data_IF_484315742637
#
_entry.id   IF_484315742637
#
_cell.length_a   1.000
_cell.length_b   1.000
_cell.length_c   1.000
_cell.angle_alpha   90.00
_cell.angle_beta   90.00
_cell.angle_gamma   90.00
#
_symmetry.space_group_name_H-M   'P 1'
#
loop_
_entity.id
_entity.type
_entity.pdbx_description
1 polymer ?
#
# COMPACT_ATOMS: atom_id res chain seq x y z
N UNK A 1 -23.85 -28.91 -30.15
CA UNK A 1 -23.26 -28.35 -30.75
C UNK A 1 -22.93 -27.22 -29.28
N UNK A 2 -22.22 -27.46 -28.23
CA UNK A 2 -22.05 -27.02 -27.45
C UNK A 2 -21.28 -25.64 -26.63
N UNK A 3 -21.34 -24.96 -26.61
CA UNK A 3 -20.71 -23.44 -26.46
C UNK A 3 -19.98 -23.84 -25.42
N UNK A 4 -18.51 -23.69 -24.99
CA UNK A 4 -17.96 -23.72 -23.85
C UNK A 4 -17.58 -22.16 -23.76
N UNK A 5 -18.93 -21.47 -22.99
CA UNK A 5 -18.19 -20.02 -22.39
C UNK A 5 -17.23 -20.14 -21.50
N UNK A 6 -15.92 -19.74 -21.80
CA UNK A 6 -14.65 -19.60 -21.55
C UNK A 6 -15.07 -18.51 -20.34
N UNK A 7 -15.89 -18.55 -19.60
CA UNK A 7 -15.39 -17.41 -18.50
C UNK A 7 -14.19 -16.75 -18.30
N UNK A 8 -13.60 -15.83 -18.90
CA UNK A 8 -12.24 -15.02 -18.51
C UNK A 8 -12.77 -14.89 -17.08
N UNK A 9 -12.59 -15.38 -15.92
CA UNK A 9 -12.07 -15.15 -14.67
C UNK A 9 -11.41 -13.50 -14.65
N UNK A 10 -12.41 -12.39 -15.39
CA UNK A 10 -11.06 -11.65 -15.12
C UNK A 10 -10.46 -11.44 -13.80
N UNK A 11 -8.67 -11.78 -13.79
CA UNK A 11 -8.14 -11.56 -12.39
C UNK A 11 -8.51 -10.24 -11.98
N UNK A 12 -9.48 -10.06 -10.75
CA UNK A 12 -9.25 -8.46 -10.31
C UNK A 12 -8.48 -7.83 -10.22
N UNK A 13 -8.05 -6.97 -11.00
CA UNK A 13 -6.98 -5.98 -11.92
C UNK A 13 -6.22 -5.84 -10.89
N UNK A 14 -4.97 -5.83 -11.24
CA UNK A 14 -3.89 -5.24 -10.78
C UNK A 14 -3.36 -4.20 -11.02
N UNK A 15 -4.51 -2.94 -10.81
CA UNK A 15 -4.61 -1.54 -11.32
C UNK A 15 -5.12 -1.11 -10.13
N UNK A 16 -5.11 0.36 -10.46
CA UNK A 16 -5.63 1.28 -9.14
C UNK A 16 -7.14 1.65 -8.78
N UNK A 17 -7.47 0.88 -10.11
CA UNK A 17 -9.08 0.92 -9.59
C UNK A 17 -9.59 0.22 -9.01
N UNK A 18 -9.03 -1.40 -9.10
CA UNK A 18 -9.08 -2.59 -8.29
C UNK A 18 -8.62 -2.05 -6.45
N UNK A 19 -7.63 -1.53 -6.36
CA UNK A 19 -7.02 -1.19 -5.06
C UNK A 19 -8.02 0.26 -4.64
N UNK A 20 -8.64 0.89 -5.23
CA UNK A 20 -9.41 2.18 -4.30
C UNK A 20 -11.02 1.29 -4.32
N UNK A 21 -11.17 0.90 -5.05
CA UNK A 21 -12.23 -0.32 -4.75
C UNK A 21 -12.61 -0.96 -3.82
N UNK A 22 -11.51 -1.87 -3.51
CA UNK A 22 -11.13 -3.01 -2.16
C UNK A 22 -10.85 -1.36 -1.07
N UNK A 23 -10.05 -0.73 -1.09
CA UNK A 23 -10.01 0.50 -0.17
C UNK A 23 -11.60 0.72 0.57
N UNK A 24 -12.12 1.30 -0.49
CA UNK A 24 -13.23 1.27 -0.59
C UNK A 24 -14.71 0.50 -0.06
N UNK A 25 -14.28 -0.76 -0.13
CA UNK A 25 -15.46 -1.75 0.85
C UNK A 25 -14.50 -1.87 2.54
N UNK A 26 -12.92 -1.80 2.37
CA UNK A 26 -12.82 -1.56 4.09
C UNK A 26 -13.23 -0.72 4.60
N UNK A 27 -13.54 0.48 3.98
CA UNK A 27 -13.84 1.72 4.85
C UNK A 27 -15.40 1.63 4.74
N UNK A 28 -16.41 0.93 4.25
CA UNK A 28 -17.98 0.86 3.99
C UNK A 28 -17.79 -0.26 4.84
N UNK A 29 -17.34 -1.49 4.68
CA UNK A 29 -17.70 -1.78 6.13
C UNK A 29 -17.11 -1.66 7.30
N UNK A 30 -16.06 -0.63 7.44
CA UNK A 30 -15.89 -0.28 9.27
C UNK A 30 -17.37 0.58 9.32
N UNK A 31 -17.72 1.56 8.56
CA UNK A 31 -18.84 2.50 8.88
C UNK A 31 -20.45 1.47 9.43
N UNK A 32 -20.17 0.57 8.45
CA UNK A 32 -21.17 -0.46 8.60
C UNK A 32 -21.29 -1.26 9.72
N UNK A 33 -19.64 -1.49 10.31
CA UNK A 33 -19.62 -2.50 11.23
C UNK A 33 -19.84 -4.02 10.70
N UNK A 34 -19.25 -4.40 9.51
CA UNK A 34 -19.79 -5.09 8.95
C UNK A 34 -19.24 -6.69 9.13
N UNK A 35 -19.94 -7.76 8.96
CA UNK A 35 -18.86 -9.05 9.01
C UNK A 35 -18.33 -9.19 8.25
N UNK A 36 -18.18 -8.76 6.78
CA UNK A 36 -17.16 -9.31 5.97
C UNK A 36 -16.17 -8.36 5.49
N UNK A 37 -15.34 -7.56 7.05
CA UNK A 37 -14.52 -6.57 7.07
C UNK A 37 -13.17 -7.35 6.73
N UNK A 38 -13.20 -8.33 7.36
CA UNK A 38 -11.85 -9.07 7.52
C UNK A 38 -11.44 -9.83 6.12
N UNK A 39 -12.24 -10.05 4.76
CA UNK A 39 -12.65 -10.29 4.00
C UNK A 39 -11.97 -9.26 3.06
N UNK A 40 -12.47 -8.04 3.09
CA UNK A 40 -12.36 -6.83 2.06
C UNK A 40 -11.09 -6.32 2.47
N UNK A 41 -10.83 -6.47 3.91
CA UNK A 41 -9.05 -6.41 4.26
C UNK A 41 -7.86 -7.04 3.94
N UNK A 42 -8.18 -8.53 3.58
CA UNK A 42 -7.63 -9.29 2.91
C UNK A 42 -7.10 -9.14 1.21
N UNK A 43 -8.69 -8.73 0.54
CA UNK A 43 -8.72 -8.03 -0.82
C UNK A 43 -7.86 -6.65 -1.17
N UNK A 44 -7.87 -5.91 -0.15
CA UNK A 44 -7.41 -4.65 -0.37
C UNK A 44 -5.79 -5.16 -0.12
N UNK A 45 -5.21 -6.07 0.51
CA UNK A 45 -3.89 -5.89 0.38
C UNK A 45 -3.62 -6.80 -0.50
N UNK A 46 -3.79 -7.77 -1.04
CA UNK A 46 -4.04 -8.14 -2.27
C UNK A 46 -3.48 -7.60 -3.29
N UNK A 47 -4.72 -6.75 -3.26
CA UNK A 47 -4.75 -5.40 -4.30
C UNK A 47 -3.47 -4.50 -4.47
N UNK A 48 -3.25 -4.05 -3.02
CA UNK A 48 -1.91 -3.08 -3.00
C UNK A 48 -0.61 -3.59 -2.87
N UNK A 49 0.02 -5.14 -2.51
CA UNK A 49 0.96 -6.07 -3.50
C UNK A 49 1.20 -5.90 -4.93
N UNK A 50 -0.05 -6.29 -5.74
CA UNK A 50 0.17 -6.37 -7.00
C UNK A 50 -0.08 -5.15 -7.54
N UNK A 51 0.08 -4.36 -6.96
CA UNK A 51 -0.16 -3.12 -8.21
C UNK A 51 1.10 -3.10 -8.78
N UNK A 52 0.98 -2.54 -10.15
CA UNK A 52 2.02 -2.79 -11.46
C UNK A 52 2.48 -1.38 -12.21
N UNK A 53 2.07 -0.16 -11.25
CA UNK A 53 2.21 0.93 -11.88
C UNK A 53 2.71 1.78 -10.60
N UNK A 54 3.40 2.67 -10.32
CA UNK A 54 3.72 3.59 -9.31
C UNK A 54 2.51 4.19 -8.71
N UNK A 55 2.14 4.25 -7.80
CA UNK A 55 0.50 5.25 -6.92
C UNK A 55 1.28 6.50 -6.98
N UNK A 56 0.35 7.31 -6.87
CA UNK A 56 0.55 8.87 -6.70
C UNK A 56 0.15 9.15 -5.18
N UNK A 57 1.60 10.33 -4.67
CA UNK A 57 1.15 10.44 -3.29
C UNK A 57 -0.42 10.51 -2.92
N UNK A 58 -1.74 11.16 -3.52
CA UNK A 58 -2.77 10.94 -2.41
C UNK A 58 -3.38 9.69 -2.31
N UNK A 59 -2.91 8.77 -3.49
CA UNK A 59 -3.36 7.02 -3.33
C UNK A 59 -2.65 6.55 -1.89
N UNK A 60 -1.42 6.50 -1.97
CA UNK A 60 -0.60 6.28 -0.86
C UNK A 60 -1.76 6.81 0.48
N UNK A 61 -1.65 7.33 0.35
CA UNK A 61 -2.08 8.70 1.48
C UNK A 61 -3.55 7.70 1.90
N UNK A 62 -4.52 7.36 1.34
CA UNK A 62 -5.42 6.62 1.53
C UNK A 62 -5.14 5.02 1.88
N UNK A 63 -4.28 4.49 1.21
CA UNK A 63 -3.45 3.19 1.28
C UNK A 63 -3.13 2.86 2.97
N UNK A 64 -2.42 4.19 3.57
CA UNK A 64 -1.98 4.14 4.97
C UNK A 64 -3.04 4.67 6.02
N UNK A 65 -4.55 5.48 5.19
CA UNK A 65 -5.26 5.82 5.98
C UNK A 65 -6.38 4.65 6.01
N UNK A 66 -6.21 3.70 4.85
CA UNK A 66 -7.14 2.27 5.28
C UNK A 66 -6.40 1.56 6.31
N UNK A 67 -5.29 0.94 6.23
CA UNK A 67 -4.02 0.88 7.39
C UNK A 67 -4.74 0.99 8.36
N UNK A 68 -4.71 2.39 8.82
CA UNK A 68 -4.94 2.70 10.18
C UNK A 68 -6.32 2.49 10.70
N UNK A 69 -7.20 2.40 9.86
CA UNK A 69 -8.56 1.56 10.08
C UNK A 69 -8.73 -0.05 10.42
N UNK A 70 -7.75 -0.36 9.80
CA UNK A 70 -7.67 -2.10 10.22
C UNK A 70 -6.79 -2.39 11.25
N UNK A 71 -6.13 -1.61 11.61
CA UNK A 71 -5.31 -1.61 12.76
C UNK A 71 -5.72 -1.17 13.73
N UNK A 72 -6.68 0.10 13.77
CA UNK A 72 -7.54 0.35 14.63
C UNK A 72 -9.30 -0.82 15.39
N UNK A 73 -9.72 -1.41 14.54
CA UNK A 73 -10.19 -2.38 14.33
C UNK A 73 -9.58 -3.46 15.37
N UNK A 74 -8.27 -3.93 15.14
CA UNK A 74 -7.39 -4.82 16.07
C UNK A 74 -7.19 -4.35 17.69
N UNK A 75 -7.50 -3.13 17.92
CA UNK A 75 -6.97 -2.47 18.89
C UNK A 75 -5.58 -2.31 18.76
N UNK A 76 -4.65 -2.30 17.44
CA UNK A 76 -3.07 -1.69 17.87
C UNK A 76 -3.43 -0.29 17.78
N UNK A 77 -3.19 0.77 18.83
CA UNK A 77 -3.41 1.92 19.03
C UNK A 77 -2.00 2.61 18.27
N UNK A 78 -0.65 1.95 18.70
CA UNK A 78 0.05 2.30 17.62
C UNK A 78 0.54 2.44 16.18
N UNK A 79 0.34 1.14 16.02
CA UNK A 79 0.05 1.00 14.16
C UNK A 79 -1.20 1.95 13.63
N UNK A 80 -2.08 2.38 14.18
CA UNK A 80 -2.78 3.33 13.64
C UNK A 80 -2.38 5.39 13.65
N UNK A 81 -1.77 4.86 15.06
CA UNK A 81 -0.94 6.29 14.91
C UNK A 81 0.04 6.19 14.34
N UNK A 82 0.51 6.06 13.91
CA UNK A 82 1.30 5.39 12.79
C UNK A 82 1.23 5.56 11.46
N UNK A 83 0.17 4.80 11.03
CA UNK A 83 -0.33 4.88 9.85
C UNK A 83 -1.34 6.07 9.54
N UNK A 84 -1.94 6.77 10.52
CA UNK A 84 -2.67 7.95 10.20
C UNK A 84 -1.48 9.35 9.89
N UNK A 85 -0.48 8.96 10.40
CA UNK A 85 0.85 9.79 10.56
C UNK A 85 1.39 9.98 9.30
N UNK A 86 1.65 9.15 9.04
CA UNK A 86 2.15 8.58 7.14
C UNK A 86 0.82 9.00 6.43
N UNK A 87 -0.31 9.27 6.67
CA UNK A 87 -1.79 9.25 5.64
C UNK A 87 -1.33 11.02 5.51
N UNK A 88 -1.15 11.04 6.90
CA UNK A 88 -1.83 13.05 6.71
C UNK A 88 -0.15 14.17 6.45
N UNK A 89 1.10 13.36 6.57
CA UNK A 89 2.23 13.67 5.76
C UNK A 89 2.08 13.85 4.70
N UNK A 90 1.23 12.90 3.55
CA UNK A 90 1.10 13.10 2.10
C UNK A 90 -0.01 13.51 1.81
N UNK A 91 -0.63 13.85 2.88
CA UNK A 91 -2.22 14.91 2.59
C UNK A 91 -2.76 15.66 4.13
N UNK A 92 -1.70 16.94 4.49
CA UNK A 92 -1.83 17.57 5.24
C UNK A 92 -3.41 18.16 5.25
N UNK A 93 -3.92 18.46 4.66
CA UNK A 93 -5.46 19.49 4.39
C UNK A 93 -6.16 18.65 4.12
N UNK A 94 -6.18 16.63 4.61
CA UNK A 94 -7.36 16.26 4.21
C UNK A 94 -8.09 16.30 5.43
N UNK A 95 -9.40 16.52 5.43
CA UNK A 95 -9.88 16.23 6.41
C UNK A 95 -10.94 14.88 7.07
N UNK A 96 -10.83 14.85 8.33
CA UNK A 96 -10.98 13.39 8.71
C UNK A 96 -12.68 13.04 8.40
N UNK A 97 -12.99 12.27 7.11
CA UNK A 97 -14.45 11.99 6.96
C UNK A 97 -15.22 11.71 8.02
N UNK A 98 -16.11 12.68 8.28
CA UNK A 98 -17.47 12.76 9.50
C UNK A 98 -18.05 11.29 9.35
N UNK A 99 -18.37 11.09 8.09
CA UNK A 99 -19.10 9.47 7.64
C UNK A 99 -18.58 8.60 8.45
N UNK A 100 -17.28 8.42 8.74
CA UNK A 100 -16.88 7.14 9.47
C UNK A 100 -16.74 7.47 11.10
N UNK A 101 -16.31 8.25 12.01
CA UNK A 101 -16.95 8.58 13.16
C UNK A 101 -17.24 10.02 13.41
N UNK A 102 -18.02 10.24 14.48
CA UNK A 102 -18.41 11.61 15.14
C UNK A 102 -16.78 12.03 15.70
N UNK A 103 -16.78 13.71 16.11
CA UNK A 103 -15.53 14.24 16.40
C UNK A 103 -15.32 13.80 17.29
N UNK A 104 -16.32 13.75 18.48
CA UNK A 104 -15.35 12.94 20.19
C UNK A 104 -14.88 11.40 19.71
N UNK A 105 -15.00 10.57 18.73
CA UNK A 105 -14.64 9.65 18.73
C UNK A 105 -13.25 9.13 18.69
N UNK A 106 -12.59 8.34 19.62
CA UNK A 106 -11.34 8.25 19.45
C UNK A 106 -10.66 8.21 18.12
N UNK A 107 -10.99 7.63 17.25
CA UNK A 107 -10.39 7.27 15.76
C UNK A 107 -10.37 8.58 15.29
N UNK A 108 -11.12 9.95 15.89
CA UNK A 108 -11.44 11.35 15.10
C UNK A 108 -9.66 12.33 15.90
N UNK A 109 -9.46 11.75 17.34
CA UNK A 109 -8.79 12.21 17.77
C UNK A 109 -7.24 11.18 17.22
N UNK A 110 -7.08 10.35 17.30
CA UNK A 110 -5.70 9.71 16.88
C UNK A 110 -5.59 10.37 15.26
N UNK A 111 -6.73 10.42 14.54
CA UNK A 111 -5.97 10.99 13.28
C UNK A 111 -5.63 12.55 13.60
N UNK A 112 -6.55 13.36 14.40
CA UNK A 112 -6.20 14.68 14.16
C UNK A 112 -4.45 14.88 15.42
N UNK A 113 -4.11 13.97 16.00
CA UNK A 113 -3.15 14.46 16.97
C UNK A 113 -1.60 13.27 16.44
N UNK A 114 -2.00 12.81 14.77
CA UNK A 114 -0.76 11.88 14.23
C UNK A 114 -0.33 13.01 13.28
N UNK A 115 0.63 13.52 14.22
CA UNK A 115 1.64 14.41 13.34
C UNK A 115 3.04 13.95 13.95
N UNK A 116 3.61 13.43 13.17
CA UNK A 116 4.75 12.73 13.19
C UNK A 116 5.81 13.51 12.30
N UNK A 117 7.31 14.20 12.35
CA UNK A 117 8.44 14.69 11.61
C UNK A 117 9.33 13.42 11.39
N UNK A 118 9.35 12.86 10.60
CA UNK A 118 9.85 11.44 9.81
C UNK A 118 11.33 11.83 10.44
N UNK A 119 12.24 10.74 10.38
CA UNK A 119 13.31 10.16 10.62
C UNK A 119 13.52 9.35 9.02
N UNK A 120 14.48 10.06 8.57
CA UNK A 120 15.12 9.52 7.06
C UNK A 120 15.93 9.19 6.84
N UNK A 121 16.02 8.21 6.73
CA UNK A 121 17.24 6.91 6.09
C UNK A 121 17.58 7.30 4.97
N UNK A 122 18.82 6.80 4.25
CA UNK A 122 18.84 6.31 2.93
C UNK A 122 18.90 4.85 2.69
N UNK A 123 18.29 4.95 1.30
CA UNK A 123 17.90 3.38 0.40
C UNK A 123 18.73 3.18 -0.10
N UNK A 124 18.69 1.85 -0.56
CA UNK A 124 20.13 1.05 -1.03
C UNK A 124 20.27 1.83 -2.44
N UNK A 125 21.47 1.36 -2.47
CA UNK A 125 21.45 2.50 -4.25
C UNK A 125 20.57 1.15 -4.84
N UNK A 126 20.18 1.23 -6.02
CA UNK A 126 19.57 0.59 -7.11
C UNK A 126 20.66 0.52 -8.08
N UNK A 127 20.93 -0.41 -9.09
CA UNK A 127 21.57 -0.63 -9.96
C UNK A 127 21.10 -0.27 -11.40
N UNK A 128 19.67 -0.75 -11.26
CA UNK A 128 18.20 -0.37 -12.32
C UNK A 128 17.39 -0.09 -11.28
N UNK A 129 16.93 0.79 -12.26
CA UNK A 129 15.40 0.80 -12.56
C UNK A 129 15.24 2.15 -10.97
N UNK A 130 13.61 2.33 -10.67
CA UNK A 130 13.45 3.46 -10.28
C UNK A 130 13.36 2.93 -8.81
N UNK A 131 13.20 3.56 -7.56
CA UNK A 131 12.81 3.44 -5.91
C UNK A 131 11.61 4.67 -5.77
N UNK A 132 10.59 4.13 -6.02
CA UNK A 132 9.15 4.86 -5.47
C UNK A 132 8.86 5.01 -3.99
N UNK A 133 9.00 5.94 -3.29
CA UNK A 133 8.13 5.80 -1.75
C UNK A 133 7.03 6.81 -1.67
N UNK A 134 5.92 6.11 -1.40
CA UNK A 134 4.59 6.78 -1.30
C UNK A 134 4.29 7.36 -2.33
N UNK A 135 4.80 6.79 -3.63
CA UNK A 135 4.32 7.28 -5.21
C UNK A 135 5.18 8.66 -5.35
N UNK A 136 6.24 8.54 -4.83
CA UNK A 136 7.48 9.91 -5.47
C UNK A 136 8.58 8.99 -5.43
N UNK A 137 9.39 9.77 -6.31
CA UNK A 137 10.80 8.73 -6.66
C UNK A 137 11.69 8.76 -5.57
N UNK A 138 12.24 8.35 -4.85
CA UNK A 138 13.02 8.57 -3.81
C UNK A 138 14.35 7.71 -3.31
N UNK A 139 15.43 8.28 -2.85
CA UNK A 139 16.75 7.93 -2.53
C UNK A 139 16.90 7.89 -0.91
N UNK A 140 15.91 8.03 -0.50
CA UNK A 140 15.58 7.87 1.11
C UNK A 140 13.68 7.97 1.48
N UNK A 141 13.80 7.00 2.74
CA UNK A 141 12.68 6.87 3.21
C UNK A 141 12.37 6.79 4.58
N UNK A 142 11.36 7.47 5.40
CA UNK A 142 11.34 7.00 6.50
C UNK A 142 11.43 5.75 7.51
N UNK A 143 12.36 5.86 8.44
CA UNK A 143 12.44 5.04 9.28
C UNK A 143 11.90 4.59 10.32
N UNK A 144 11.25 5.43 11.05
CA UNK A 144 10.29 5.66 12.06
C UNK A 144 8.84 5.41 11.42
N UNK A 145 8.20 5.57 10.37
CA UNK A 145 7.14 5.11 10.02
C UNK A 145 6.79 4.09 8.91
N UNK A 146 5.50 3.56 8.84
CA UNK A 146 5.69 3.05 7.61
C UNK A 146 5.42 3.46 6.23
N UNK A 147 5.75 3.12 4.82
CA UNK A 147 5.79 3.31 3.90
C UNK A 147 5.42 1.99 2.82
N UNK A 148 4.78 2.77 1.77
CA UNK A 148 5.01 1.53 0.94
C UNK A 148 6.17 2.19 -0.55
N UNK A 149 6.46 0.74 -0.40
CA UNK A 149 7.83 1.31 -1.11
C UNK A 149 7.59 0.29 -2.48
N UNK A 150 7.70 0.81 -3.83
CA UNK A 150 7.39 0.33 -4.89
C UNK A 150 8.93 0.75 -5.94
N UNK A 151 9.61 -0.56 -6.72
CA UNK A 151 10.44 -0.64 -7.32
C UNK A 151 9.69 -1.01 -8.89
N UNK A 152 10.04 0.00 -9.53
CA UNK A 152 10.32 -0.05 -11.35
C UNK A 152 11.53 -0.44 -11.74
N UNK A 153 10.95 -1.42 -12.67
CA UNK A 153 12.39 -1.78 -13.34
C UNK A 153 11.70 -2.59 -14.72
N UNK A 154 12.37 -1.80 -16.02
CA UNK A 154 11.66 -1.94 -17.75
C UNK A 154 10.38 -1.74 -17.22
N UNK A 155 9.92 -2.88 -17.70
CA UNK A 155 7.68 -2.06 -17.32
C UNK A 155 7.17 -3.26 -16.54
N UNK A 156 8.15 -3.55 -15.13
CA UNK A 156 7.85 -4.33 -14.29
C UNK A 156 7.37 -3.17 -13.07
N UNK A 157 6.91 -3.64 -12.06
CA UNK A 157 6.32 -2.92 -11.04
C UNK A 157 6.53 -3.98 -9.53
N UNK A 158 7.33 -3.48 -8.78
CA UNK A 158 7.02 -4.69 -7.58
C UNK A 158 6.85 -3.76 -6.46
N UNK A 159 5.57 -3.68 -5.42
CA UNK A 159 5.15 -3.43 -4.29
C UNK A 159 5.82 -4.28 -3.18
N UNK A 160 5.87 -3.32 -2.23
CA UNK A 160 6.22 -3.54 -0.99
C UNK A 160 5.51 -2.79 0.09
N UNK A 161 4.83 -3.50 1.32
CA UNK A 161 4.77 -2.26 2.63
C UNK A 161 5.55 -2.52 3.47
N UNK A 162 6.24 -1.55 4.03
CA UNK A 162 7.19 -1.64 4.56
C UNK A 162 6.97 -1.28 6.13
N UNK A 163 6.79 -2.31 6.96
CA UNK A 163 6.61 -1.83 8.18
C UNK A 163 7.44 -0.75 8.74
N UNK A 164 6.97 -0.22 10.42
CA UNK A 164 8.44 0.20 11.07
C UNK A 164 9.89 -0.54 11.54
N UNK A 165 10.85 -0.66 11.47
CA UNK A 165 11.87 -1.52 11.41
C UNK A 165 12.16 -2.45 10.29
N UNK A 166 11.02 -2.36 9.23
CA UNK A 166 11.08 -3.17 8.25
C UNK A 166 12.51 -3.07 7.35
N UNK A 167 13.04 -4.03 6.59
CA UNK A 167 13.74 -3.91 5.54
C UNK A 167 13.22 -3.59 3.92
N UNK A 168 13.38 -2.96 3.30
CA UNK A 168 13.06 -2.68 1.62
C UNK A 168 13.59 -4.22 1.05
N UNK A 169 12.78 -4.83 0.70
CA UNK A 169 13.36 -5.88 -0.16
C UNK A 169 14.16 -5.73 -1.32
N UNK A 170 15.40 -7.34 -0.85
CA UNK A 170 17.01 -6.63 -1.72
C UNK A 170 16.22 -6.93 -2.93
N UNK A 171 16.65 -6.25 -4.16
CA UNK A 171 16.43 -6.80 -5.47
C UNK A 171 17.57 -8.09 -5.83
N UNK A 172 17.42 -9.02 -5.59
CA UNK A 172 17.79 -10.08 -6.66
C UNK A 172 17.45 -9.95 -8.21
N UNK A 173 18.44 -8.97 -8.96
CA UNK A 173 18.20 -9.21 -10.40
C UNK A 173 18.64 -10.26 -10.95
N UNK A 174 17.56 -11.05 -10.96
CA UNK A 174 17.88 -12.14 -11.55
C UNK A 174 18.78 -11.91 -13.24
N UNK A 175 19.97 -11.44 -13.32
CA UNK A 175 20.40 -11.08 -14.54
C UNK A 175 20.15 -11.81 -15.60
N UNK A 176 19.96 -11.37 -17.29
CA UNK A 176 19.67 -11.84 -18.29
C UNK A 176 20.33 -13.01 -18.15
N UNK A 177 19.68 -14.36 -18.20
CA UNK A 177 19.91 -15.45 -18.66
C UNK A 177 21.21 -15.30 -19.28
N UNK A 178 22.32 -15.52 -18.95
CA UNK A 178 23.92 -15.06 -20.05
C UNK A 178 23.63 -15.79 -21.32
N UNK A 179 23.71 -15.10 -22.66
CA UNK A 179 23.42 -16.12 -23.63
C UNK A 179 24.85 -17.21 -23.67
N UNK A 180 24.96 -17.93 -22.68
CA UNK A 180 25.52 -18.54 -22.82
C UNK A 180 25.56 -20.39 -22.91
N UNK A 181 24.13 -20.85 -22.02
CA UNK A 181 23.65 -22.35 -22.21
C UNK A 181 22.86 -22.27 -23.07
N UNK A 182 23.54 -22.39 -24.09
CA UNK A 182 23.10 -23.22 -25.36
C UNK A 182 23.24 -24.77 -24.92
N UNK A 183 22.15 -25.61 -24.71
CA UNK A 183 22.48 -26.98 -24.39
C UNK A 183 23.59 -27.37 -25.92
N UNK A 184 24.66 -28.03 -25.26
CA UNK A 184 25.52 -28.72 -25.95
C UNK A 184 25.16 -29.97 -26.48
N UNK A 185 24.35 -30.27 -27.48
CA UNK A 185 24.16 -31.37 -28.67
C UNK A 185 25.14 -32.68 -28.19
#
# INVERSE_FOLDING_TARGET
MWIVMLAHQALAGCDQEALRDAMGKVRTGFTEMSSTIDADRRVFEESLLCQSTPLTPPLAARVHFTLALAAFLDGDDETTRREFARARLLEPEAPFPAALAPRDHPLHKAWTTAVVKPTMVDLPSLPVGTGWVDGEPATRAPSDLPFVYQLEYGSQVRTALIPVGGSVPKIVVDGPAGPGDAPKD
#
